data_IF_093332229164
#
_entry.id   IF_093332229164
#
_cell.length_a   1.000
_cell.length_b   1.000
_cell.length_c   1.000
_cell.angle_alpha   90.00
_cell.angle_beta   90.00
_cell.angle_gamma   90.00
#
_symmetry.space_group_name_H-M   'P 1'
#
loop_
_entity.id
_entity.type
_entity.pdbx_description
1 polymer ?
#
# COMPACT_ATOMS: atom_id res chain seq x y z
N UNK A 1 10.49 27.57 15.56
CA UNK A 1 10.64 26.18 15.22
C UNK A 1 9.41 26.39 14.63
N UNK A 2 9.26 25.60 13.17
CA UNK A 2 8.19 25.58 12.40
C UNK A 2 6.81 24.64 12.84
N UNK A 3 5.65 24.91 12.86
CA UNK A 3 4.76 24.21 13.62
C UNK A 3 4.00 23.73 11.82
N UNK A 4 3.16 22.80 12.33
CA UNK A 4 2.18 21.57 10.81
C UNK A 4 1.38 23.36 10.61
N UNK A 5 0.68 24.22 11.30
CA UNK A 5 -0.10 24.99 11.09
C UNK A 5 0.25 26.14 10.74
N UNK A 6 2.32 25.85 9.96
CA UNK A 6 2.65 27.34 8.97
C UNK A 6 2.04 26.35 7.87
N UNK A 7 1.50 25.75 7.37
CA UNK A 7 1.11 24.81 5.93
C UNK A 7 0.17 24.70 5.89
N UNK A 8 -0.35 25.35 4.28
CA UNK A 8 -1.58 25.14 3.82
C UNK A 8 -1.70 23.89 3.14
N UNK A 9 -2.16 22.70 3.48
CA UNK A 9 -2.30 21.32 3.21
C UNK A 9 -3.37 21.38 2.04
N UNK A 10 -3.07 20.01 1.31
CA UNK A 10 -3.79 19.81 0.17
C UNK A 10 -5.00 19.63 0.58
N UNK A 11 -6.33 20.05 -0.53
CA UNK A 11 -7.72 19.41 0.05
C UNK A 11 -7.76 18.06 -0.12
N UNK A 12 -8.54 17.66 0.54
CA UNK A 12 -8.70 15.67 0.92
C UNK A 12 -9.57 15.19 -0.29
N UNK A 13 -10.41 16.03 -0.59
CA UNK A 13 -11.38 16.29 -1.85
C UNK A 13 -11.54 16.74 -2.88
N UNK A 14 -11.25 15.90 -4.19
CA UNK A 14 -11.55 17.12 -5.74
C UNK A 14 -9.99 17.99 -5.74
N UNK A 15 -8.84 17.83 -5.05
CA UNK A 15 -7.99 18.43 -5.44
C UNK A 15 -7.42 18.45 -6.99
N UNK A 16 -7.52 17.74 -7.65
CA UNK A 16 -7.23 17.46 -9.19
C UNK A 16 -9.04 17.02 -10.15
N UNK A 17 -9.09 17.12 -11.02
CA UNK A 17 -10.68 16.88 -11.46
C UNK A 17 -10.48 15.17 -11.71
N UNK A 18 -11.29 14.46 -11.23
CA UNK A 18 -11.45 12.95 -11.51
C UNK A 18 -12.42 12.79 -11.87
N UNK A 19 -12.06 11.29 -12.71
CA UNK A 19 -13.58 10.96 -13.33
C UNK A 19 -13.79 9.74 -13.27
N UNK A 20 -15.17 9.82 -13.01
CA UNK A 20 -15.89 8.90 -12.18
C UNK A 20 -16.20 7.58 -13.48
N UNK A 21 -16.15 6.01 -13.58
CA UNK A 21 -16.40 5.62 -14.50
C UNK A 21 -17.48 5.84 -14.74
N UNK A 22 -18.24 5.78 -15.99
CA UNK A 22 -20.08 5.87 -16.10
C UNK A 22 -20.74 4.68 -16.16
N UNK A 23 -22.19 4.85 -15.12
CA UNK A 23 -22.58 3.15 -15.48
C UNK A 23 -24.15 3.68 -15.98
N UNK A 24 -24.72 2.48 -16.37
CA UNK A 24 -25.89 3.27 -16.44
C UNK A 24 -26.96 2.86 -15.02
N UNK A 25 -28.16 3.09 -15.04
CA UNK A 25 -28.85 2.94 -14.07
C UNK A 25 -29.31 1.66 -13.38
N UNK A 26 -29.12 0.59 -14.01
CA UNK A 26 -28.82 -0.72 -13.63
C UNK A 26 -27.50 -1.06 -12.60
N UNK A 27 -26.36 -0.85 -13.29
CA UNK A 27 -25.37 -0.22 -12.72
C UNK A 27 -25.33 0.49 -11.60
N UNK A 28 -25.50 1.45 -11.95
CA UNK A 28 -25.86 2.25 -10.17
C UNK A 28 -26.12 1.79 -9.12
N UNK A 29 -27.50 1.37 -9.25
CA UNK A 29 -28.39 0.30 -8.10
C UNK A 29 -27.44 -0.90 -7.72
N UNK A 30 -26.35 -1.51 -8.68
CA UNK A 30 -25.86 -2.35 -8.29
C UNK A 30 -24.43 -2.56 -8.14
N UNK A 31 -24.09 -1.00 -8.06
CA UNK A 31 -22.96 0.20 -7.20
C UNK A 31 -23.22 -0.02 -5.94
N UNK A 32 -23.75 1.16 -5.83
CA UNK A 32 -24.68 0.89 -4.19
C UNK A 32 -24.86 0.08 -3.37
N UNK A 33 -25.15 -0.78 -3.70
CA UNK A 33 -25.07 -2.12 -3.27
C UNK A 33 -24.25 -3.30 -3.14
N UNK A 34 -22.95 -3.43 -3.96
CA UNK A 34 -21.52 -3.30 -3.34
C UNK A 34 -20.88 -2.53 -2.82
N UNK A 35 -21.42 -1.16 -3.12
CA UNK A 35 -20.32 -0.05 -1.74
C UNK A 35 -20.94 -0.23 -0.66
N UNK A 36 -22.24 -0.61 -0.20
CA UNK A 36 -22.77 -1.06 1.21
C UNK A 36 -22.26 -2.47 1.53
N UNK A 37 -22.40 -3.64 0.99
CA UNK A 37 -21.90 -4.90 1.37
C UNK A 37 -20.53 -5.26 1.39
N UNK A 38 -19.92 -4.38 0.42
CA UNK A 38 -18.21 -5.19 0.88
C UNK A 38 -17.37 -4.60 1.48
N UNK A 39 -16.41 -4.97 2.71
CA UNK A 39 -15.53 -4.97 3.22
C UNK A 39 -14.06 -4.30 1.77
N UNK A 40 -14.32 -3.21 1.85
CA UNK A 40 -13.08 -2.20 1.08
C UNK A 40 -11.80 -1.93 2.13
N UNK A 41 -11.18 -3.11 1.86
CA UNK A 41 -9.56 -3.05 2.18
C UNK A 41 -8.52 -2.47 1.18
N UNK A 42 -7.84 -1.31 1.72
CA UNK A 42 -6.51 -0.85 1.13
C UNK A 42 -5.28 -1.80 1.49
N UNK A 43 -4.49 -2.55 1.41
CA UNK A 43 -3.42 -3.11 1.98
C UNK A 43 -1.89 -2.23 1.92
N UNK A 44 -1.93 -1.03 1.33
CA UNK A 44 -0.94 -0.57 1.30
C UNK A 44 -1.51 0.75 0.57
N UNK A 45 -1.28 2.24 1.57
CA UNK A 45 -2.08 3.41 0.86
C UNK A 45 -1.41 4.57 1.89
N UNK A 46 -0.95 5.48 1.57
CA UNK A 46 -0.26 6.30 2.18
C UNK A 46 -1.62 7.59 2.54
N UNK A 47 -2.24 7.44 3.06
CA UNK A 47 -3.22 8.89 3.44
C UNK A 47 -3.09 9.94 4.33
N UNK A 48 -1.81 10.44 3.98
CA UNK A 48 -1.35 11.52 4.75
C UNK A 48 -1.82 12.82 3.67
N UNK A 49 -2.04 13.55 4.10
CA UNK A 49 -2.20 14.74 3.46
C UNK A 49 -0.69 15.45 3.08
N UNK A 50 -0.27 16.44 1.87
CA UNK A 50 1.04 16.67 1.90
C UNK A 50 0.44 18.26 1.75
N UNK A 51 1.75 19.03 2.24
CA UNK A 51 1.30 20.25 2.12
C UNK A 51 1.26 20.94 0.33
N UNK A 52 0.61 21.80 0.24
CA UNK A 52 -0.01 22.71 -1.20
C UNK A 52 2.03 23.23 -1.76
N UNK A 53 2.47 23.42 -1.20
CA UNK A 53 3.83 24.16 -1.17
C UNK A 53 4.90 23.36 -1.09
N UNK A 54 5.04 22.21 -2.33
CA UNK A 54 5.66 21.34 -2.33
C UNK A 54 7.31 21.60 -1.87
N UNK A 55 7.82 22.80 -2.21
CA UNK A 55 9.36 23.19 -2.33
C UNK A 55 9.49 23.45 -0.90
N UNK A 56 8.37 23.77 0.27
CA UNK A 56 8.81 23.48 1.59
C UNK A 56 8.45 22.11 2.14
N UNK A 57 8.32 20.69 1.13
CA UNK A 57 8.08 19.42 1.61
C UNK A 57 8.67 19.34 3.43
N UNK A 58 10.28 18.94 2.66
CA UNK A 58 11.24 19.17 3.35
C UNK A 58 11.07 19.94 5.17
N UNK A 59 10.56 21.15 5.00
CA UNK A 59 10.40 21.85 6.67
C UNK A 59 9.19 21.25 7.06
N UNK A 60 7.92 20.67 6.11
CA UNK A 60 6.79 19.78 6.60
C UNK A 60 7.39 18.94 7.28
N UNK A 61 7.77 18.20 6.86
CA UNK A 61 8.66 16.74 7.40
C UNK A 61 9.30 16.94 8.72
N UNK A 62 9.78 18.18 8.96
CA UNK A 62 10.36 18.42 10.17
C UNK A 62 10.09 19.32 11.13
N UNK A 63 8.62 19.23 11.16
CA UNK A 63 7.13 19.72 11.79
C UNK A 63 7.20 18.31 12.82
N UNK A 64 7.59 16.79 12.47
CA UNK A 64 7.44 15.80 13.45
C UNK A 64 5.61 15.42 13.69
N UNK A 65 4.98 15.93 12.55
CA UNK A 65 3.54 15.84 12.57
C UNK A 65 2.55 15.50 11.34
N UNK A 66 1.81 14.30 11.73
CA UNK A 66 1.40 13.90 10.17
C UNK A 66 -0.20 15.13 10.07
N UNK A 67 -0.89 14.97 9.13
CA UNK A 67 -2.12 15.12 8.66
C UNK A 67 -3.14 14.14 8.06
N UNK A 68 -3.70 13.39 8.54
CA UNK A 68 -4.26 12.08 8.37
C UNK A 68 -5.27 12.62 7.17
N UNK A 69 -5.92 12.41 5.78
CA UNK A 69 -7.00 12.23 5.31
C UNK A 69 -8.19 11.34 5.89
N UNK A 70 -8.67 11.75 6.48
CA UNK A 70 -9.07 10.69 7.03
C UNK A 70 -11.06 11.15 6.26
N UNK A 71 -11.09 11.89 5.95
CA UNK A 71 -12.23 12.42 4.78
C UNK A 71 -11.86 11.96 3.55
N UNK A 72 -11.37 11.54 3.11
CA UNK A 72 -10.72 11.38 1.99
C UNK A 72 -10.95 9.64 1.73
N UNK A 73 -10.70 9.01 2.81
CA UNK A 73 -10.73 8.03 3.34
C UNK A 73 -12.21 7.24 3.38
N UNK A 74 -13.06 8.01 3.71
CA UNK A 74 -14.18 7.50 4.24
C UNK A 74 -15.07 7.67 2.66
N UNK A 75 -14.95 9.14 1.75
CA UNK A 75 -14.96 9.42 0.93
C UNK A 75 -15.03 8.21 -0.11
N UNK A 76 -13.82 7.74 -0.62
CA UNK A 76 -13.81 6.62 -1.16
C UNK A 76 -14.22 5.38 -0.61
N UNK A 77 -15.05 5.00 0.44
CA UNK A 77 -15.86 3.90 0.88
C UNK A 77 -14.41 2.75 1.80
N UNK A 78 -13.68 3.28 1.82
CA UNK A 78 -12.86 2.56 2.61
C UNK A 78 -12.83 2.26 3.82
N UNK A 79 -13.37 1.03 4.02
CA UNK A 79 -13.55 0.00 5.51
C UNK A 79 -12.44 0.08 6.38
N UNK A 80 -11.18 -0.56 5.90
CA UNK A 80 -9.84 -0.42 6.35
C UNK A 80 -8.80 -0.13 5.59
N UNK A 81 -7.65 0.77 6.21
CA UNK A 81 -6.38 1.44 5.23
C UNK A 81 -5.23 0.78 6.40
N UNK A 82 -4.01 0.64 5.55
CA UNK A 82 -3.52 0.86 6.01
C UNK A 82 -2.21 2.24 5.74
N UNK A 83 -0.77 2.11 6.31
CA UNK A 83 -0.42 3.00 6.21
C UNK A 83 1.45 2.62 6.50
N UNK A 84 2.09 3.13 5.89
CA UNK A 84 3.97 2.62 6.15
C UNK A 84 4.51 3.88 6.07
N UNK A 85 5.43 3.26 6.89
CA UNK A 85 6.92 4.39 7.33
C UNK A 85 7.45 5.10 5.93
N UNK A 86 6.77 6.02 5.62
CA UNK A 86 7.73 7.13 4.36
C UNK A 86 8.43 8.23 4.97
N UNK A 87 8.18 8.59 6.02
CA UNK A 87 9.35 10.02 6.44
C UNK A 87 9.70 10.32 7.23
N UNK A 88 10.33 9.00 8.02
CA UNK A 88 11.49 8.88 8.42
C UNK A 88 13.09 8.46 7.82
N UNK A 89 12.62 8.13 6.68
CA UNK A 89 13.28 7.88 5.76
C UNK A 89 14.10 9.97 5.22
N UNK A 90 13.28 10.74 4.93
CA UNK A 90 13.38 11.60 4.35
C UNK A 90 13.97 12.83 4.93
N UNK A 91 13.85 12.60 6.49
CA UNK A 91 14.85 13.72 7.19
C UNK A 91 16.76 13.65 7.20
N UNK A 92 16.76 12.50 6.70
CA UNK A 92 17.85 12.12 7.39
C UNK A 92 18.79 11.08 6.23
N UNK A 93 18.15 10.52 5.19
CA UNK A 93 18.89 9.54 4.01
C UNK A 93 18.20 9.91 2.89
N UNK A 94 19.39 10.19 2.03
CA UNK A 94 19.11 10.26 0.71
C UNK A 94 18.30 9.17 0.06
N UNK A 95 18.40 8.00 0.65
CA UNK A 95 17.93 6.85 -0.32
C UNK A 95 16.63 6.18 1.26
N UNK A 96 15.59 5.71 0.94
CA UNK A 96 14.66 4.45 2.22
C UNK A 96 15.49 3.78 2.76
N UNK A 97 16.34 2.72 2.02
CA UNK A 97 16.69 1.54 2.50
C UNK A 97 17.36 1.69 3.32
N UNK A 98 17.95 3.06 4.05
CA UNK A 98 19.01 3.41 5.27
C UNK A 98 17.84 4.33 6.25
N UNK A 99 17.03 4.00 6.60
CA UNK A 99 16.37 4.61 7.47
C UNK A 99 16.44 3.49 8.75
N UNK A 100 16.96 4.60 9.84
CA UNK A 100 16.87 4.06 11.14
C UNK A 100 15.71 3.68 12.07
N UNK A 101 15.98 2.42 13.01
CA UNK A 101 14.97 1.65 13.69
C UNK A 101 14.29 2.96 14.22
N UNK A 102 15.39 4.09 14.68
CA UNK A 102 14.58 5.17 15.68
C UNK A 102 13.77 5.93 14.86
N UNK A 103 14.20 5.96 13.89
CA UNK A 103 12.88 7.37 13.08
C UNK A 103 11.70 6.53 13.01
N UNK A 104 11.80 5.15 12.50
CA UNK A 104 11.15 4.39 12.28
C UNK A 104 9.88 3.99 13.07
N UNK A 105 10.23 4.01 14.52
CA UNK A 105 10.01 3.86 15.95
C UNK A 105 9.19 4.95 16.50
N UNK A 106 9.16 5.95 15.92
CA UNK A 106 8.92 7.76 16.46
C UNK A 106 7.94 7.74 15.31
N UNK A 107 8.31 7.64 14.34
CA UNK A 107 6.72 7.30 13.17
C UNK A 107 5.71 6.75 13.82
N UNK A 108 5.59 5.58 13.75
CA UNK A 108 5.17 4.83 14.42
C UNK A 108 4.19 5.26 15.20
N UNK A 109 5.02 5.58 16.52
CA UNK A 109 4.45 6.42 17.72
C UNK A 109 3.35 8.09 17.11
N UNK A 110 4.17 8.43 16.06
CA UNK A 110 3.21 9.99 15.84
C UNK A 110 1.98 8.70 15.02
N UNK A 111 1.81 8.05 14.31
CA UNK A 111 0.97 7.73 13.35
C UNK A 111 -0.34 7.14 14.53
N UNK A 112 0.05 6.14 15.29
CA UNK A 112 -0.78 5.92 16.38
C UNK A 112 -1.45 7.21 17.22
N UNK A 113 -0.70 8.30 18.01
CA UNK A 113 -1.06 9.61 18.36
C UNK A 113 -2.12 9.63 17.72
N UNK A 114 -2.30 10.14 16.18
CA UNK A 114 -3.03 11.07 15.20
C UNK A 114 -4.35 10.15 15.09
N UNK A 115 -4.24 8.65 15.30
CA UNK A 115 -5.36 8.09 14.99
C UNK A 115 -6.04 7.70 16.11
N UNK A 116 -5.53 8.10 17.39
CA UNK A 116 -6.39 8.21 18.59
C UNK A 116 -6.68 9.73 18.64
N UNK A 117 -6.49 10.36 17.77
CA UNK A 117 -7.37 11.70 17.82
C UNK A 117 -8.51 11.42 17.49
N UNK A 118 -8.57 10.57 16.54
CA UNK A 118 -9.60 10.96 15.33
C UNK A 118 -10.77 9.78 16.02
N UNK A 119 -11.84 10.51 16.31
CA UNK A 119 -13.37 9.80 16.73
C UNK A 119 -13.84 8.68 16.08
N UNK A 120 -14.02 8.60 14.67
CA UNK A 120 -14.23 7.66 13.91
C UNK A 120 -13.04 6.65 13.73
N UNK A 121 -12.14 6.63 13.81
CA UNK A 121 -10.71 5.70 13.29
C UNK A 121 -10.58 4.73 14.46
N UNK A 122 -10.46 3.01 14.29
CA UNK A 122 -9.78 2.73 15.13
C UNK A 122 -8.67 1.65 14.84
N UNK A 123 -7.81 1.40 15.56
CA UNK A 123 -6.57 0.80 15.40
C UNK A 123 -7.15 -0.27 15.29
N UNK A 124 -6.50 -1.64 14.23
CA UNK A 124 -7.14 -2.82 14.42
C UNK A 124 -5.50 -3.86 13.88
N UNK A 125 -5.65 -4.96 14.32
CA UNK A 125 -5.00 -5.90 14.65
C UNK A 125 -5.05 -7.38 13.85
N UNK A 126 -6.35 -7.56 13.12
CA UNK A 126 -6.98 -8.95 12.81
C UNK A 126 -7.65 -9.00 11.92
N UNK A 127 -8.45 -9.77 11.29
CA UNK A 127 -9.22 -9.61 10.48
C UNK A 127 -11.17 -9.84 11.38
N UNK A 128 -11.00 -9.81 12.21
CA UNK A 128 -12.14 -9.76 13.62
C UNK A 128 -12.23 -8.51 14.18
N UNK A 129 -10.89 -7.97 14.36
CA UNK A 129 -11.26 -6.19 14.94
C UNK A 129 -11.87 -5.64 13.66
N UNK A 130 -11.31 -5.75 11.84
CA UNK A 130 -11.78 -5.28 10.99
C UNK A 130 -12.65 -5.29 10.90
N UNK A 131 -13.44 -6.28 10.52
CA UNK A 131 -14.87 -6.54 10.86
C UNK A 131 -15.87 -5.94 11.43
N UNK A 132 -15.33 -5.38 13.13
CA UNK A 132 -15.93 -4.85 13.94
C UNK A 132 -15.76 -3.77 14.03
N UNK A 133 -14.60 -2.99 13.03
CA UNK A 133 -14.40 -1.45 12.80
C UNK A 133 -15.79 -1.08 11.78
N UNK A 134 -15.55 -1.98 10.58
CA UNK A 134 -16.92 -1.81 9.49
C UNK A 134 -18.04 -2.18 10.50
N UNK A 135 -18.69 -3.01 10.93
CA UNK A 135 -20.04 -3.16 12.00
C UNK A 135 -20.28 -1.71 12.31
N UNK A 136 -19.33 -1.01 13.28
CA UNK A 136 -19.66 -0.13 14.29
C UNK A 136 -19.96 1.47 13.11
N UNK A 137 -19.34 1.38 12.07
CA UNK A 137 -19.26 2.45 11.31
C UNK A 137 -17.93 2.98 11.38
N UNK A 138 -17.09 2.82 11.85
CA UNK A 138 -15.74 2.64 12.08
C UNK A 138 -14.57 2.25 10.75
N UNK A 139 -13.29 3.32 10.55
CA UNK A 139 -12.29 3.27 9.94
C UNK A 139 -11.52 2.08 10.58
N UNK A 140 -11.37 1.06 10.17
CA UNK A 140 -9.66 0.18 10.52
C UNK A 140 -8.80 1.04 9.91
N UNK A 141 -7.66 0.91 11.13
CA UNK A 141 -6.29 1.94 11.07
C UNK A 141 -5.44 0.43 11.29
N UNK A 142 -5.17 -0.51 10.40
CA UNK A 142 -3.82 -1.19 10.40
C UNK A 142 -2.57 -1.08 10.03
N UNK A 143 -1.87 -0.95 10.97
CA UNK A 143 -0.19 -0.20 11.29
C UNK A 143 0.47 -1.40 10.31
N UNK A 144 1.14 -0.98 9.25
CA UNK A 144 2.41 -1.57 8.44
C UNK A 144 3.42 -0.75 8.33
N UNK A 145 4.58 -1.41 8.23
CA UNK A 145 5.72 -0.68 7.49
C UNK A 145 5.93 -1.41 5.72
N UNK A 146 6.51 -0.10 5.18
CA UNK A 146 6.94 -0.47 3.91
C UNK A 146 8.48 -1.17 3.76
N UNK A 147 8.98 -0.97 4.82
CA UNK A 147 10.35 -1.93 5.26
C UNK A 147 10.60 -2.01 6.31
N UNK A 148 11.56 -3.07 6.78
CA UNK A 148 11.79 -3.22 8.35
C UNK A 148 13.34 -2.77 8.36
N UNK A 149 13.30 -1.70 9.51
CA UNK A 149 14.95 -1.11 9.43
C UNK A 149 15.53 -1.98 10.97
N UNK A 150 15.53 -3.22 11.12
CA UNK A 150 15.71 -3.44 11.97
C UNK A 150 17.02 -3.18 12.52
N UNK A 151 18.09 -3.19 11.49
CA UNK A 151 19.28 -3.76 11.47
C UNK A 151 19.70 -4.99 11.60
N UNK A 152 21.01 -5.32 12.39
CA UNK A 152 21.03 -6.92 12.63
C UNK A 152 20.37 -7.45 14.04
N UNK A 153 19.32 -6.98 14.39
CA UNK A 153 18.45 -6.90 15.96
C UNK A 153 17.06 -7.52 15.71
N UNK A 154 17.39 -8.81 15.64
CA UNK A 154 16.19 -9.71 15.66
C UNK A 154 14.86 -9.50 16.06
N UNK A 155 15.18 -9.25 17.62
CA UNK A 155 14.14 -8.53 18.49
C UNK A 155 13.69 -7.47 18.53
N UNK A 156 13.63 -6.85 17.53
CA UNK A 156 13.05 -5.46 16.76
C UNK A 156 11.95 -5.80 16.07
N UNK A 157 11.70 -7.03 15.72
CA UNK A 157 11.10 -7.35 14.65
C UNK A 157 9.42 -7.77 15.87
N UNK A 158 9.92 -8.14 17.37
CA UNK A 158 8.63 -8.42 18.10
C UNK A 158 8.51 -7.02 19.05
N UNK A 159 9.31 -5.70 19.04
CA UNK A 159 8.99 -4.72 19.20
C UNK A 159 8.46 -3.94 18.23
N UNK A 160 8.48 -3.89 17.26
CA UNK A 160 7.29 -3.35 15.96
C UNK A 160 6.27 -4.15 16.08
N UNK A 161 5.95 -5.82 16.47
CA UNK A 161 4.54 -6.05 16.68
C UNK A 161 4.25 -5.67 17.72
N UNK A 162 5.01 -5.86 18.92
CA UNK A 162 4.31 -5.48 19.97
C UNK A 162 3.53 -3.37 20.16
N UNK A 163 4.08 -2.97 19.31
CA UNK A 163 3.77 -1.57 18.98
C UNK A 163 2.71 -1.58 18.28
N UNK A 164 2.30 -2.86 17.51
CA UNK A 164 0.79 -2.76 16.46
C UNK A 164 1.02 -3.12 14.85
N UNK A 165 2.34 -2.76 14.79
CA UNK A 165 2.59 -3.12 13.10
C UNK A 165 2.25 -4.89 13.06
N UNK A 166 1.54 -4.87 11.59
CA UNK A 166 1.02 -6.13 11.24
C UNK A 166 1.36 -6.68 9.91
N UNK A 167 2.10 -5.78 9.43
CA UNK A 167 2.53 -6.28 8.10
C UNK A 167 3.80 -5.25 7.99
N UNK A 168 4.66 -5.97 7.00
CA UNK A 168 6.05 -5.41 6.89
C UNK A 168 6.31 -5.67 5.04
N UNK A 169 6.87 -4.84 4.88
CA UNK A 169 8.02 -5.17 3.82
C UNK A 169 8.99 -5.76 4.08
N UNK A 170 9.78 -6.20 4.07
CA UNK A 170 11.89 -6.79 4.20
C UNK A 170 12.54 -6.20 4.02
N UNK A 171 12.14 -5.30 2.42
CA UNK A 171 13.20 -4.71 1.49
C UNK A 171 12.77 -3.54 1.51
N UNK A 172 13.44 -2.11 1.08
CA UNK A 172 12.92 -1.36 0.46
C UNK A 172 13.52 -1.49 -1.24
N UNK A 173 13.94 -0.30 -2.20
CA UNK A 173 14.55 -0.20 -2.65
C UNK A 173 15.88 -1.29 -3.10
N UNK A 174 16.19 -1.38 -2.12
CA UNK A 174 18.21 -1.12 -2.19
C UNK A 174 18.32 -2.36 -0.70
N UNK A 175 19.37 -2.96 -0.96
CA UNK A 175 19.86 -3.94 0.42
C UNK A 175 19.66 -3.76 1.27
N UNK A 176 19.28 -4.51 2.26
CA UNK A 176 19.61 -4.25 4.10
C UNK A 176 19.80 -5.45 4.48
N UNK A 177 20.07 -5.47 6.03
CA UNK A 177 20.51 -7.37 6.37
C UNK A 177 19.57 -8.20 6.43
N UNK A 178 18.62 -8.42 5.81
CA UNK A 178 17.50 -8.97 5.18
C UNK A 178 18.22 -9.86 4.28
N UNK A 179 17.66 -8.62 3.23
CA UNK A 179 17.56 -9.30 1.49
C UNK A 179 18.16 -7.83 0.20
N UNK A 180 18.07 -8.25 -0.47
CA UNK A 180 18.03 -7.12 -1.84
C UNK A 180 16.81 -6.54 -1.94
N UNK A 181 16.93 -5.77 -1.96
CA UNK A 181 15.92 -4.69 -3.10
C UNK A 181 15.77 -4.67 -4.56
N UNK A 182 14.73 -4.39 -5.11
CA UNK A 182 14.88 -4.37 -6.33
C UNK A 182 15.66 -3.53 -7.54
N UNK A 183 16.22 -2.95 -6.98
CA UNK A 183 16.52 -1.47 -7.46
C UNK A 183 18.61 -1.86 -7.63
N UNK A 184 18.72 -3.10 -6.83
CA UNK A 184 20.05 -4.04 -6.58
C UNK A 184 20.71 -4.13 -7.82
N UNK A 185 21.49 -4.35 -8.10
CA UNK A 185 22.59 -3.99 -9.40
C UNK A 185 22.47 -5.39 -9.63
N UNK A 186 22.89 -6.26 -8.80
CA UNK A 186 23.08 -7.58 -9.05
C UNK A 186 22.26 -8.08 -7.15
N UNK A 187 21.77 -8.40 -7.46
CA UNK A 187 20.77 -8.83 -6.44
C UNK A 187 21.32 -10.62 -6.10
N UNK A 188 21.16 -11.04 -4.52
CA UNK A 188 21.88 -12.25 -4.21
C UNK A 188 20.11 -13.09 -3.16
N UNK A 189 19.26 -12.69 -3.44
CA UNK A 189 17.79 -13.17 -2.23
C UNK A 189 18.32 -12.81 -0.39
N UNK A 190 17.88 -13.65 -0.11
CA UNK A 190 17.95 -13.45 1.44
C UNK A 190 19.42 -13.84 2.18
N UNK A 191 19.76 -12.84 3.24
CA UNK A 191 21.05 -13.41 3.88
C UNK A 191 20.39 -14.56 5.07
N UNK A 192 21.01 -15.13 5.93
CA UNK A 192 21.53 -16.39 6.40
C UNK A 192 20.00 -15.19 7.68
N UNK A 193 20.41 -14.11 8.32
CA UNK A 193 19.81 -13.40 8.89
C UNK A 193 18.32 -13.21 8.37
N UNK A 194 18.31 -12.71 7.16
CA UNK A 194 16.91 -12.66 6.27
C UNK A 194 16.09 -13.78 6.41
N UNK A 195 16.42 -14.95 6.32
CA UNK A 195 15.98 -16.28 6.94
C UNK A 195 15.33 -16.56 8.43
N UNK A 196 16.19 -16.30 9.11
CA UNK A 196 15.92 -16.02 10.68
C UNK A 196 14.60 -15.18 10.81
N UNK A 197 14.52 -13.96 10.09
CA UNK A 197 13.76 -13.17 10.05
C UNK A 197 12.31 -13.21 10.04
N UNK A 198 12.27 -13.79 7.94
CA UNK A 198 11.18 -14.63 7.93
C UNK A 198 10.57 -15.49 8.97
N UNK A 199 10.98 -16.38 9.59
CA UNK A 199 10.78 -17.65 10.52
C UNK A 199 9.81 -16.49 11.89
N UNK A 200 10.85 -15.53 12.16
CA UNK A 200 10.25 -14.88 13.49
C UNK A 200 9.04 -14.09 12.98
N UNK A 201 8.82 -13.36 11.80
CA UNK A 201 7.48 -12.85 11.16
C UNK A 201 6.71 -13.55 11.23
N UNK A 202 6.90 -15.24 10.49
CA UNK A 202 5.97 -16.09 10.71
C UNK A 202 5.41 -16.27 12.36
N UNK A 203 5.94 -16.36 13.15
CA UNK A 203 5.53 -17.62 14.36
C UNK A 203 4.97 -16.18 15.50
N UNK A 204 5.28 -14.56 14.91
CA UNK A 204 4.47 -14.32 15.56
C UNK A 204 3.51 -13.46 14.91
N UNK A 205 2.86 -14.35 13.99
CA UNK A 205 1.68 -14.05 12.93
C UNK A 205 1.77 -11.95 12.32
N UNK A 206 3.32 -11.97 11.86
CA UNK A 206 3.17 -10.80 11.22
C UNK A 206 3.37 -10.72 9.75
N UNK A 207 2.62 -10.09 9.06
CA UNK A 207 2.60 -10.27 7.30
C UNK A 207 3.77 -10.48 6.67
N UNK A 208 4.31 -10.71 5.32
CA UNK A 208 5.37 -10.52 5.17
C UNK A 208 5.22 -9.72 3.66
N UNK A 209 5.22 -8.53 3.39
CA UNK A 209 5.14 -8.07 2.31
C UNK A 209 6.43 -8.29 1.23
N UNK A 210 6.45 -8.13 -0.01
CA UNK A 210 7.29 -8.78 -0.87
C UNK A 210 7.19 -7.31 -1.83
N UNK A 211 6.75 -5.94 -1.80
CA UNK A 211 6.43 -5.37 -2.95
C UNK A 211 7.86 -4.84 -3.65
N UNK A 212 8.39 -4.37 -2.80
CA UNK A 212 10.12 -3.76 -3.02
C UNK A 212 11.47 -5.02 -3.13
N UNK A 213 11.32 -5.85 -3.19
CA UNK A 213 12.46 -7.14 -2.90
C UNK A 213 12.30 -7.58 -4.34
N UNK A 214 13.73 -7.82 -4.48
CA UNK A 214 14.38 -8.42 -5.57
C UNK A 214 13.59 -9.54 -6.26
N UNK A 215 13.93 -10.07 -7.16
CA UNK A 215 13.39 -11.47 -7.77
C UNK A 215 13.79 -12.49 -6.91
N UNK A 216 15.46 -12.66 -6.79
CA UNK A 216 15.92 -13.54 -5.88
C UNK A 216 15.20 -13.51 -4.50
N UNK A 217 15.03 -12.32 -3.56
CA UNK A 217 14.78 -11.95 -2.06
C UNK A 217 13.54 -13.00 -2.53
N UNK A 218 12.23 -12.50 -2.98
CA UNK A 218 11.07 -12.96 -3.57
C UNK A 218 10.98 -14.29 -3.49
N UNK A 219 11.55 -14.70 -4.08
CA UNK A 219 11.69 -16.47 -4.65
C UNK A 219 12.20 -17.12 -3.06
N UNK A 220 12.96 -16.79 -2.34
CA UNK A 220 13.55 -17.10 -1.14
C UNK A 220 12.76 -16.97 -0.22
N UNK A 221 12.09 -15.85 -0.48
CA UNK A 221 11.06 -15.65 0.82
C UNK A 221 9.96 -16.25 0.86
N UNK A 222 9.51 -16.61 -0.32
CA UNK A 222 7.95 -17.55 -0.69
C UNK A 222 8.22 -18.86 -0.24
N UNK A 223 9.94 -19.24 -0.51
CA UNK A 223 10.45 -20.82 -0.04
C UNK A 223 10.29 -20.90 1.48
N UNK A 224 10.65 -19.77 2.18
CA UNK A 224 11.21 -20.23 3.53
C UNK A 224 9.90 -19.78 4.42
N UNK A 225 9.06 -19.06 3.77
CA UNK A 225 7.88 -18.30 4.63
C UNK A 225 6.98 -19.72 5.04
N UNK A 226 6.32 -19.99 5.93
CA UNK A 226 5.70 -21.23 6.35
C UNK A 226 3.65 -20.16 6.42
N UNK A 227 3.72 -19.28 6.15
CA UNK A 227 3.14 -18.69 5.71
C UNK A 227 2.90 -17.54 4.63
N UNK A 228 1.19 -17.69 3.84
CA UNK A 228 0.80 -16.97 2.65
C UNK A 228 1.43 -15.33 2.57
N UNK A 229 2.09 -14.97 2.02
CA UNK A 229 3.29 -13.84 1.83
C UNK A 229 2.18 -13.33 0.59
N UNK A 230 2.35 -11.33 0.71
CA UNK A 230 1.53 -10.45 -0.14
C UNK A 230 2.83 -9.76 -0.72
N UNK A 231 2.31 -9.28 -2.17
CA UNK A 231 2.41 -8.22 -2.81
C UNK A 231 1.46 -7.15 -2.43
N UNK A 232 2.06 -6.35 -2.05
CA UNK A 232 0.90 -5.40 -1.27
C UNK A 232 0.45 -4.08 -2.10
N UNK A 233 1.14 -3.80 -3.15
CA UNK A 233 0.94 -2.58 -3.91
C UNK A 233 1.87 -2.95 -5.62
N UNK A 234 1.58 -3.43 -6.63
CA UNK A 234 2.11 -4.13 -7.30
C UNK A 234 1.21 -4.31 -8.91
N UNK A 235 2.01 -4.28 -10.16
CA UNK A 235 1.81 -4.11 -11.25
C UNK A 235 2.37 -5.54 -12.29
N UNK A 236 1.88 -6.23 -13.02
CA UNK A 236 2.16 -6.90 -14.37
C UNK A 236 3.17 -6.59 -15.12
N UNK A 237 4.61 -7.18 -14.90
CA UNK A 237 5.37 -6.81 -15.88
C UNK A 237 5.63 -7.08 -17.33
N UNK A 238 4.45 -8.03 -17.62
CA UNK A 238 4.21 -8.55 -18.91
C UNK A 238 3.28 -7.42 -19.26
N UNK A 239 2.41 -6.53 -18.82
CA UNK A 239 1.73 -4.97 -19.43
C UNK A 239 2.61 -3.99 -19.48
N UNK A 240 3.63 -3.70 -18.75
CA UNK A 240 4.36 -2.72 -18.10
C UNK A 240 5.72 -3.09 -17.90
N UNK A 241 6.84 -3.70 -18.69
CA UNK A 241 8.19 -3.79 -18.52
C UNK A 241 8.89 -2.85 -17.85
N UNK A 242 9.10 -2.90 -16.33
CA UNK A 242 10.19 -1.94 -15.80
C UNK A 242 10.58 -2.94 -14.35
N UNK A 243 11.11 -2.62 -13.74
CA UNK A 243 11.72 -3.33 -12.20
C UNK A 243 10.83 -2.68 -11.06
N UNK A 244 9.69 -2.27 -11.21
CA UNK A 244 8.77 -2.24 -10.53
C UNK A 244 7.46 -2.52 -10.17
N UNK A 245 7.82 -3.75 -11.19
CA UNK A 245 6.14 -4.34 -11.69
C UNK A 245 7.13 -6.63 -11.74
N UNK A 246 6.36 -7.19 -11.06
CA UNK A 246 6.19 -8.61 -11.23
C UNK A 246 6.42 -9.58 -12.40
N UNK A 247 7.00 -10.67 -12.25
CA UNK A 247 6.80 -11.17 -13.27
C UNK A 247 5.84 -12.13 -13.42
N UNK A 248 5.25 -13.20 -14.40
CA UNK A 248 4.67 -13.64 -13.92
C UNK A 248 4.60 -14.80 -13.28
N UNK A 249 5.90 -15.50 -12.72
CA UNK A 249 6.39 -16.52 -12.61
C UNK A 249 6.22 -16.52 -11.09
N UNK A 250 7.30 -14.81 -10.30
CA UNK A 250 6.72 -14.04 -9.51
C UNK A 250 5.22 -14.51 -8.87
N UNK A 251 4.32 -14.14 -9.59
CA UNK A 251 3.29 -13.42 -9.19
C UNK A 251 2.38 -14.98 -9.05
N UNK A 252 2.34 -16.35 -9.70
CA UNK A 252 2.04 -17.38 -9.94
C UNK A 252 2.42 -18.34 -8.37
N UNK A 253 3.90 -17.57 -8.15
CA UNK A 253 4.39 -18.63 -7.34
C UNK A 253 3.56 -18.01 -6.03
N UNK A 254 3.95 -16.72 -6.09
CA UNK A 254 2.74 -16.16 -4.54
C UNK A 254 1.51 -16.74 -4.64
N UNK A 255 1.10 -16.69 -5.45
CA UNK A 255 -0.47 -17.26 -5.48
C UNK A 255 -0.92 -18.97 -4.95
N UNK A 256 0.33 -19.47 -5.78
CA UNK A 256 0.09 -21.04 -5.48
C UNK A 256 0.91 -21.62 -4.17
N UNK A 257 1.00 -20.46 -3.29
CA UNK A 257 1.38 -20.62 -1.45
C UNK A 257 0.03 -20.11 -1.13
N UNK A 258 -0.76 -19.78 -1.89
CA UNK A 258 -2.44 -18.60 -1.05
C UNK A 258 -1.79 -17.24 -0.71
N UNK A 259 -0.75 -16.47 -1.29
CA UNK A 259 -0.39 -15.68 -1.28
C UNK A 259 -1.75 -14.51 -1.72
N UNK A 260 -1.56 -13.41 -2.24
CA UNK A 260 -2.28 -11.94 -2.38
C UNK A 260 -1.60 -11.35 -3.34
N UNK A 261 -1.67 -10.63 -4.28
CA UNK A 261 -1.54 -10.23 -5.08
C UNK A 261 -2.37 -8.27 -5.25
N UNK A 262 -2.12 -7.36 -4.53
CA UNK A 262 -2.66 -5.89 -4.79
C UNK A 262 -2.26 -5.87 -6.00
N UNK A 263 -3.04 -4.68 -6.44
CA UNK A 263 -2.58 -3.64 -7.44
C UNK A 263 -2.30 -2.47 -6.98
N UNK A 264 -1.39 -1.68 -7.84
CA UNK A 264 -0.91 -0.26 -7.10
C UNK A 264 -1.98 0.27 -8.36
N UNK A 265 -2.30 1.74 -8.05
CA UNK A 265 -2.39 2.86 -8.57
C UNK A 265 -1.30 3.76 -9.01
N UNK A 266 -0.22 4.04 -8.66
CA UNK A 266 1.02 4.76 -8.94
C UNK A 266 1.16 4.77 -10.69
N UNK A 267 0.89 6.30 -10.96
CA UNK A 267 1.15 6.43 -12.50
C UNK A 267 2.60 5.94 -12.71
N UNK A 268 2.51 5.74 -13.65
CA UNK A 268 3.94 4.92 -14.42
C UNK A 268 4.28 3.60 -14.06
N UNK A 269 4.11 3.43 -13.42
CA UNK A 269 4.16 1.70 -12.72
C UNK A 269 2.84 0.51 -13.76
N UNK A 270 1.76 1.70 -14.27
CA UNK A 270 1.19 0.51 -15.04
C UNK A 270 0.62 1.12 -16.30
N UNK A 271 1.59 2.38 -17.60
CA UNK A 271 1.42 2.22 -18.29
C UNK A 271 3.06 3.72 -18.42
N UNK A 272 3.17 3.81 -19.29
CA UNK A 272 4.20 4.41 -20.36
C UNK A 272 3.26 5.88 -21.11
N UNK A 273 1.87 5.90 -20.73
CA UNK A 273 1.22 6.59 -21.55
C UNK A 273 1.39 7.97 -20.63
N UNK A 274 1.21 9.02 -20.94
CA UNK A 274 1.60 10.54 -20.21
C UNK A 274 -0.07 10.85 -19.92
N UNK A 275 -1.41 10.25 -20.36
CA UNK A 275 -2.85 9.91 -20.08
C UNK A 275 -3.13 9.12 -19.40
N UNK A 276 -3.01 8.80 -17.94
CA UNK A 276 -3.08 7.57 -17.40
C UNK A 276 -4.61 7.78 -16.67
N UNK A 277 -5.54 6.59 -16.80
CA UNK A 277 -6.35 6.92 -16.06
C UNK A 277 -6.64 5.80 -15.51
N UNK A 278 -8.38 5.14 -15.12
CA UNK A 278 -8.35 3.85 -13.80
C UNK A 278 -8.34 2.77 -15.06
N UNK A 279 -8.64 2.88 -16.07
CA UNK A 279 -8.40 1.79 -17.51
C UNK A 279 -7.42 0.99 -17.19
N UNK A 280 -5.82 1.81 -16.84
CA UNK A 280 -4.64 1.21 -17.03
C UNK A 280 -4.48 0.30 -15.62
N UNK A 281 -4.81 0.55 -14.73
CA UNK A 281 -5.67 -0.05 -13.45
C UNK A 281 -6.21 -1.66 -13.72
N UNK A 282 -7.37 -1.53 -14.43
CA UNK A 282 -8.82 -2.11 -14.67
C UNK A 282 -7.86 -3.41 -15.47
N UNK A 283 -7.07 -2.99 -16.50
CA UNK A 283 -6.30 -3.62 -17.57
C UNK A 283 -5.44 -4.95 -16.28
N UNK A 284 -4.69 -4.34 -15.49
CA UNK A 284 -3.79 -5.10 -14.40
C UNK A 284 -4.68 -6.14 -13.34
N UNK A 285 -5.83 -5.64 -12.94
CA UNK A 285 -6.82 -6.51 -12.67
C UNK A 285 -7.61 -7.57 -13.15
N UNK A 286 -7.63 -7.27 -14.39
CA UNK A 286 -8.13 -8.43 -15.37
C UNK A 286 -6.85 -9.08 -15.73
N UNK A 287 -5.90 -8.44 -16.08
CA UNK A 287 -4.61 -9.45 -16.32
C UNK A 287 -4.41 -10.54 -14.94
N UNK A 288 -4.71 -9.70 -14.18
CA UNK A 288 -4.04 -10.62 -12.52
C UNK A 288 -5.06 -12.00 -12.22
N UNK A 289 -6.43 -11.63 -12.86
CA UNK A 289 -7.58 -12.44 -12.38
C UNK A 289 -7.34 -13.45 -13.17
N UNK A 290 -6.74 -13.51 -15.13
CA UNK A 290 -6.67 -14.20 -15.49
C UNK A 290 -5.54 -15.27 -15.67
N UNK A 291 -4.40 -14.51 -14.82
CA UNK A 291 -3.14 -15.22 -14.23
C UNK A 291 -2.98 -16.31 -13.42
N UNK A 292 -3.53 -15.41 -11.96
CA UNK A 292 -3.18 -16.16 -10.92
C UNK A 292 -4.95 -16.40 -9.98
N UNK A 293 -5.91 -16.47 -10.57
CA UNK A 293 -7.52 -16.38 -10.01
C UNK A 293 -7.79 -15.24 -8.88
N UNK A 294 -9.16 -14.88 -9.61
CA UNK A 294 -9.99 -13.65 -8.23
C UNK A 294 -9.49 -14.49 -6.83
N UNK A 295 -9.41 -15.35 -6.30
CA UNK A 295 -8.95 -15.35 -4.79
C UNK A 295 -8.01 -15.08 -4.97
N UNK A 296 -6.72 -14.32 -5.35
CA UNK A 296 -5.52 -13.71 -5.05
C UNK A 296 -5.34 -12.54 -5.32
N UNK A 297 -6.28 -11.64 -6.13
CA UNK A 297 -5.85 -10.77 -6.27
C UNK A 297 -7.03 -9.66 -5.15
N UNK A 298 -6.17 -8.32 -5.08
CA UNK A 298 -6.51 -6.95 -4.27
C UNK A 298 -5.99 -6.29 -4.28
N UNK A 299 -6.36 -5.05 -3.41
CA UNK A 299 -6.33 -3.73 -3.54
C UNK A 299 -5.08 -3.26 -2.90
N UNK A 300 -4.16 -2.52 -3.38
CA UNK A 300 -2.96 -1.36 -2.75
C UNK A 300 -2.10 -0.35 -3.28
N UNK A 301 -3.30 1.15 -3.48
CA UNK A 301 -3.28 1.77 -4.20
C UNK A 301 -2.22 2.27 -4.44
N UNK A 302 -1.73 2.53 -3.10
CA UNK A 302 0.27 3.22 -2.96
C UNK A 302 -0.21 5.05 -3.43
N UNK A 303 -1.57 5.06 -2.90
CA UNK A 303 -1.61 7.01 -3.01
C UNK A 303 -2.00 7.38 -2.08
N UNK A 304 -1.41 8.90 -2.54
CA UNK A 304 -1.29 9.67 -1.38
C UNK A 304 -2.79 11.06 -1.64
N UNK A 305 -2.45 11.91 -0.69
CA UNK A 305 -3.04 12.79 -0.78
C UNK A 305 -2.06 14.11 -0.87
N UNK A 306 -1.75 14.98 -2.21
CA UNK A 306 -1.26 15.67 -2.89
C UNK A 306 -0.39 15.82 -3.89
N UNK A 307 0.69 16.46 -4.02
CA UNK A 307 1.06 16.16 -5.50
C UNK A 307 2.20 15.11 -5.70
N UNK A 308 1.49 14.01 -6.14
CA UNK A 308 2.81 13.00 -5.86
C UNK A 308 3.52 12.63 -7.19
N UNK A 309 3.65 13.38 -7.96
CA UNK A 309 4.89 13.84 -8.96
C UNK A 309 5.99 14.42 -7.92
N UNK A 310 5.71 15.71 -7.16
CA UNK A 310 6.55 15.83 -6.43
C UNK A 310 7.12 15.29 -5.18
N UNK A 311 6.16 14.99 -4.72
CA UNK A 311 6.44 13.76 -3.60
C UNK A 311 7.38 13.01 -3.62
N UNK A 312 7.46 12.29 -5.02
CA UNK A 312 8.58 11.15 -5.65
C UNK A 312 9.79 11.92 -5.91
N UNK A 313 9.59 13.27 -6.50
CA UNK A 313 11.07 14.04 -6.59
C UNK A 313 11.31 13.98 -5.65
N UNK A 314 10.50 15.10 -4.48
CA UNK A 314 12.09 14.81 -2.83
C UNK A 314 12.16 13.70 -2.34
N UNK A 315 11.22 12.37 -2.19
CA UNK A 315 11.72 11.53 -1.46
C UNK A 315 12.63 10.11 -2.65
N UNK A 316 12.57 10.59 -3.63
CA UNK A 316 13.03 9.55 -4.70
C UNK A 316 14.16 9.98 -5.90
N UNK A 317 14.45 11.32 -5.66
CA UNK A 317 15.27 11.89 -6.19
C UNK A 317 15.00 12.08 -7.80
N UNK A 318 13.90 11.62 -8.04
CA UNK A 318 13.09 11.06 -9.29
C UNK A 318 13.45 12.73 -10.47
N UNK A 319 14.02 12.61 -11.64
CA UNK A 319 13.94 13.40 -12.05
C UNK A 319 12.41 12.99 -12.90
N UNK A 320 11.48 14.44 -12.82
CA UNK A 320 10.18 14.71 -13.07
C UNK A 320 9.83 14.47 -14.78
N UNK A 321 10.85 14.95 -15.68
CA UNK A 321 10.60 14.56 -17.14
C UNK A 321 10.82 12.89 -17.21
N UNK A 322 11.07 12.12 -16.48
CA UNK A 322 10.93 10.70 -16.70
C UNK A 322 9.39 9.99 -15.59
N UNK A 323 8.60 11.01 -15.69
CA UNK A 323 7.46 10.77 -14.82
C UNK A 323 6.78 11.24 -15.82
N UNK A 324 5.96 10.88 -16.85
CA UNK A 324 5.19 11.90 -18.13
C UNK A 324 3.67 11.93 -17.21
N UNK A 325 2.90 10.91 -16.54
CA UNK A 325 2.06 10.83 -15.97
C UNK A 325 1.37 11.62 -14.26
N UNK A 326 1.23 12.85 -14.55
CA UNK A 326 1.38 13.59 -12.98
C UNK A 326 0.50 12.45 -11.90
N UNK A 327 -0.78 11.81 -11.94
CA UNK A 327 -1.69 11.18 -11.23
C UNK A 327 -2.50 10.20 -12.15
N UNK A 328 -3.14 9.49 -11.45
CA UNK A 328 -4.20 8.89 -12.27
C UNK A 328 -5.55 9.03 -12.45
N UNK A 329 -6.17 9.77 -13.49
CA UNK A 329 -7.46 9.77 -13.72
C UNK A 329 -8.17 8.88 -12.91
N UNK A 330 -9.23 9.18 -12.00
CA UNK A 330 -10.07 8.50 -11.76
C UNK A 330 -9.83 7.33 -10.28
N UNK A 331 -8.60 7.81 -9.90
CA UNK A 331 -8.20 6.95 -8.76
C UNK A 331 -6.85 7.95 -8.65
N UNK A 332 -6.63 9.19 -8.17
CA UNK A 332 -6.01 10.13 -7.76
C UNK A 332 -5.64 9.85 -6.19
N UNK A 333 -6.22 9.78 -5.46
CA UNK A 333 -6.32 9.87 -4.10
C UNK A 333 -7.22 8.59 -3.65
N UNK A 334 -6.73 8.73 -2.03
CA UNK A 334 -8.20 8.02 -1.61
C UNK A 334 -9.49 7.98 -1.67
N UNK A 335 -9.88 9.09 -1.76
CA UNK A 335 -11.07 9.58 -1.92
C UNK A 335 -12.07 9.06 -3.52
N UNK A 336 -11.14 8.46 -4.16
CA UNK A 336 -11.28 7.89 -5.51
C UNK A 336 -11.71 6.19 -5.57
N UNK A 337 -11.46 5.73 -4.82
CA UNK A 337 -11.37 3.74 -4.02
C UNK A 337 -12.45 3.32 -4.69
N UNK A 338 -14.08 3.50 -4.19
CA UNK A 338 -15.42 3.58 -4.98
C UNK A 338 -14.94 3.46 -6.24
N UNK A 339 -14.57 3.89 -7.25
CA UNK A 339 -13.92 3.63 -8.58
C UNK A 339 -13.52 2.81 -8.87
N UNK A 340 -13.06 2.06 -8.24
CA UNK A 340 -12.32 0.66 -8.81
C UNK A 340 -13.40 -0.38 -8.81
N UNK A 341 -14.86 -0.28 -7.95
CA UNK A 341 -15.90 -0.52 -8.16
C UNK A 341 -16.82 -1.02 -9.21
N UNK A 342 -16.59 0.35 -9.26
CA UNK A 342 -17.67 0.99 -10.64
C UNK A 342 -16.67 0.57 -11.89
N UNK A 343 -15.76 0.72 -12.11
CA UNK A 343 -14.62 -0.28 -13.11
C UNK A 343 -14.94 -1.43 -13.15
N UNK A 344 -14.55 -2.22 -12.36
CA UNK A 344 -15.31 -3.94 -12.38
C UNK A 344 -16.70 -4.39 -12.59
N UNK A 345 -17.06 -3.16 -12.02
CA UNK A 345 -18.87 -3.39 -12.50
C UNK A 345 -18.37 -3.57 -14.30
N UNK A 346 -18.39 -2.45 -14.89
CA UNK A 346 -18.00 -2.13 -16.18
C UNK A 346 -17.30 -3.07 -16.94
N UNK A 347 -16.34 -3.77 -16.44
CA UNK A 347 -15.59 -4.68 -16.96
C UNK A 347 -16.37 -6.51 -17.23
N UNK A 348 -17.26 -6.27 -16.41
CA UNK A 348 -18.20 -7.36 -16.32
C UNK A 348 -18.10 -7.93 -15.43
N UNK A 349 -16.78 -8.10 -14.46
CA UNK A 349 -17.30 -8.82 -13.06
C UNK A 349 -18.20 -9.56 -12.47
N UNK A 350 -18.30 -10.30 -11.70
CA UNK A 350 -19.69 -10.38 -10.96
C UNK A 350 -19.43 -10.02 -9.70
N UNK A 351 -20.84 -10.25 -9.11
CA UNK A 351 -20.83 -9.16 -7.19
C UNK A 351 -19.50 -9.84 -6.55
N UNK A 352 -19.82 -11.37 -6.81
CA UNK A 352 -18.65 -12.03 -5.71
C UNK A 352 -17.51 -11.96 -5.80
N UNK A 353 -16.84 -11.81 -7.49
CA UNK A 353 -15.28 -11.84 -7.62
C UNK A 353 -15.23 -9.93 -7.47
N UNK A 354 -15.71 -9.09 -7.51
CA UNK A 354 -15.44 -7.75 -7.00
C UNK A 354 -15.87 -7.44 -5.47
N UNK A 355 -16.29 -8.29 -5.11
CA UNK A 355 -16.53 -8.46 -3.60
C UNK A 355 -14.95 -8.93 -3.19
N UNK A 356 -15.14 -9.68 -3.32
CA UNK A 356 -13.20 -10.65 -3.40
C UNK A 356 -12.12 -9.56 -3.56
N UNK A 357 -12.06 -9.24 -4.78
CA UNK A 357 -10.97 -8.23 -5.14
C UNK A 357 -10.94 -6.88 -4.71
N UNK A 358 -11.83 -6.37 -3.80
CA UNK A 358 -12.02 -5.22 -3.37
C UNK A 358 -11.56 -5.28 -1.78
N UNK A 359 -11.52 -6.29 -1.15
CA UNK A 359 -11.23 -6.55 0.64
C UNK A 359 -11.52 -7.90 0.87
N UNK A 360 -12.59 -8.45 0.31
CA UNK A 360 -12.54 -10.48 0.78
C UNK A 360 -11.54 -11.32 0.98
N UNK A 361 -10.74 -10.57 -0.01
CA UNK A 361 -9.24 -11.79 -0.01
C UNK A 361 -8.07 -11.38 0.45
N UNK A 362 -8.32 -10.29 0.81
CA UNK A 362 -7.32 -9.14 1.84
C UNK A 362 -7.76 -9.54 3.42
N UNK A 363 -8.66 -9.55 4.17
CA UNK A 363 -9.48 -10.27 4.88
C UNK A 363 -9.25 -11.65 4.69
N UNK A 364 -9.44 -12.55 4.00
CA UNK A 364 -8.76 -13.63 4.09
C UNK A 364 -7.54 -14.17 4.03
N UNK A 365 -6.64 -13.25 3.60
CA UNK A 365 -5.25 -13.57 3.43
C UNK A 365 -5.19 -12.86 5.47
N UNK A 366 -5.50 -12.22 5.74
CA UNK A 366 -5.22 -10.79 7.07
C UNK A 366 -5.66 -12.60 8.28
N UNK A 367 -6.94 -12.52 8.36
CA UNK A 367 -7.10 -14.29 9.18
C UNK A 367 -6.40 -15.38 8.93
N UNK A 368 -5.55 -15.63 7.96
CA UNK A 368 -5.02 -16.29 7.50
C UNK A 368 -3.26 -16.24 8.57
N UNK A 369 -2.95 -14.94 8.21
CA UNK A 369 -1.56 -14.51 8.63
C UNK A 369 -1.73 -14.16 10.27
N UNK A 370 -2.74 -13.15 10.49
CA UNK A 370 -2.33 -12.52 11.62
C UNK A 370 -2.43 -13.09 12.81
N UNK A 371 -1.94 -13.21 13.96
CA UNK A 371 -2.48 -13.57 15.12
C UNK A 371 -2.69 -12.60 16.03
#
# INVERSE_FOLDING_TARGET
MTSIRDFLMSPEIGRVPSSKVPLNAQEETRFEGLVEESVMIDVHQHPFVLPQAMDRFIDFLRTNRYHWGFEAVKHGGWSTVTTSNVFGALQNATEMSFVEYDDVTLEVGMMLADVTAQPDVVRVGNADEIMAAKQSGNIGFLPTLEHLPIGNRLERVEQLHAMGVRLSGITYNRKNYIGDGMYERNPGGLSEFGIEVIHRMNDIGMAIDLSHASTPTVMDTIEFSKTPVVFSHNAAYTLRPNKRTRKDEELKTCADKGGLVCITAVPNALSDDPEQDIECVLDHYDYMVNLVGVDHVGVGTDTVIGDHMMFQHYMLGRDLSEMPAPYLNGLESPADGTNIIRGLIRRGHSDEDIKKIVGGNALDFFRRVLS
#
